data_IF_189509665451
#
_entry.id   IF_189509665451
#
_cell.length_a   1.000
_cell.length_b   1.000
_cell.length_c   1.000
_cell.angle_alpha   90.00
_cell.angle_beta   90.00
_cell.angle_gamma   90.00
#
_symmetry.space_group_name_H-M   'P 1'
#
loop_
_entity.id
_entity.type
_entity.pdbx_description
1 polymer ?
#
# COMPACT_ATOMS: atom_id res chain seq x y z
N UNK A 1 -7.74 -14.45 4.40
CA UNK A 1 -7.17 -15.10 5.50
C UNK A 1 -7.43 -16.85 5.61
N UNK A 2 -5.99 -17.08 5.66
CA UNK A 2 -5.88 -18.52 5.58
C UNK A 2 -6.89 -19.56 6.65
N UNK A 3 -7.22 -20.28 7.13
CA UNK A 3 -7.92 -21.38 7.68
C UNK A 3 -7.13 -21.45 9.31
N UNK A 4 -5.72 -21.48 9.14
CA UNK A 4 -4.73 -21.57 9.78
C UNK A 4 -4.70 -20.61 11.01
N UNK A 5 -5.01 -18.89 10.33
CA UNK A 5 -4.89 -17.79 11.32
C UNK A 5 -6.33 -17.25 11.71
N UNK A 6 -7.45 -17.42 11.26
CA UNK A 6 -9.22 -17.70 11.44
C UNK A 6 -8.84 -18.27 13.10
N UNK A 7 -8.16 -19.50 12.90
CA UNK A 7 -7.86 -20.46 14.03
C UNK A 7 -7.61 -20.26 15.13
N UNK A 8 -6.22 -19.48 14.87
CA UNK A 8 -5.29 -18.46 15.97
C UNK A 8 -5.82 -17.95 16.76
N UNK A 9 -6.59 -16.85 15.91
CA UNK A 9 -7.42 -15.77 16.34
C UNK A 9 -8.58 -15.92 17.15
N UNK A 10 -9.31 -17.48 17.05
CA UNK A 10 -10.67 -17.75 17.41
C UNK A 10 -10.14 -18.43 18.68
N UNK A 11 -9.11 -19.18 18.66
CA UNK A 11 -8.41 -19.78 19.82
C UNK A 11 -7.79 -18.59 20.97
N UNK A 12 -7.23 -17.28 20.51
CA UNK A 12 -6.64 -16.76 21.38
C UNK A 12 -7.54 -15.61 22.17
N UNK A 13 -9.00 -15.43 21.43
CA UNK A 13 -10.22 -14.81 21.61
C UNK A 13 -10.91 -15.43 22.74
N UNK A 14 -10.83 -16.66 22.40
CA UNK A 14 -11.94 -18.01 23.70
C UNK A 14 -10.68 -18.03 24.81
N UNK A 15 -9.66 -17.83 24.58
CA UNK A 15 -8.58 -17.94 26.11
C UNK A 15 -8.59 -16.65 26.68
N UNK A 16 -9.18 -15.59 26.10
CA UNK A 16 -9.21 -14.17 26.27
C UNK A 16 -10.44 -13.93 27.34
N UNK A 17 -11.39 -14.50 26.53
CA UNK A 17 -12.84 -14.37 27.22
C UNK A 17 -13.12 -15.54 28.22
N UNK A 18 -11.79 -16.43 28.34
CA UNK A 18 -12.09 -17.42 29.33
C UNK A 18 -12.03 -16.58 30.91
N UNK A 19 -10.55 -16.42 30.35
CA UNK A 19 -9.84 -15.60 31.73
C UNK A 19 -10.93 -14.81 32.05
N UNK A 20 -11.61 -13.42 31.26
CA UNK A 20 -12.29 -12.73 31.69
C UNK A 20 -13.55 -12.57 32.55
N UNK A 21 -13.96 -14.07 31.87
CA UNK A 21 -14.93 -15.09 32.29
C UNK A 21 -14.78 -15.25 34.14
N UNK A 22 -13.78 -15.81 34.00
CA UNK A 22 -12.94 -16.26 35.18
C UNK A 22 -12.73 -15.48 36.37
N UNK A 23 -12.49 -14.19 35.61
CA UNK A 23 -12.44 -12.83 36.77
C UNK A 23 -13.65 -12.44 37.21
N UNK A 24 -14.68 -12.08 36.24
CA UNK A 24 -16.12 -11.71 36.72
C UNK A 24 -16.78 -12.87 37.70
N UNK A 25 -16.34 -13.93 37.09
CA UNK A 25 -16.87 -14.95 37.93
C UNK A 25 -16.63 -15.08 39.98
N UNK A 26 -15.22 -14.96 39.57
CA UNK A 26 -14.68 -14.87 41.14
C UNK A 26 -14.81 -13.56 41.28
N UNK A 27 -15.11 -12.43 41.25
CA UNK A 27 -15.63 -11.18 41.50
C UNK A 27 -16.79 -11.32 41.83
N UNK A 28 -18.12 -11.84 41.32
CA UNK A 28 -19.34 -12.03 41.73
C UNK A 28 -19.73 -12.88 42.82
N UNK A 29 -18.69 -14.16 42.78
CA UNK A 29 -18.56 -14.99 44.47
C UNK A 29 -18.07 -14.19 45.55
N UNK A 30 -17.31 -13.19 45.16
CA UNK A 30 -16.76 -12.62 46.34
C UNK A 30 -17.41 -11.38 46.85
N UNK A 31 -18.40 -10.75 46.06
CA UNK A 31 -19.30 -9.83 46.83
C UNK A 31 -20.43 -10.80 46.95
N UNK A 32 -20.63 -11.56 46.63
CA UNK A 32 -21.62 -12.77 47.08
C UNK A 32 -21.17 -13.04 48.85
N UNK A 33 -20.23 -13.74 49.03
CA UNK A 33 -19.49 -14.20 50.20
C UNK A 33 -19.06 -12.87 51.17
N UNK A 34 -19.41 -11.40 50.97
CA UNK A 34 -19.28 -10.15 51.20
C UNK A 34 -20.80 -10.10 52.01
N UNK A 35 -21.85 -10.02 51.11
CA UNK A 35 -22.99 -10.48 51.44
C UNK A 35 -23.51 -10.92 52.96
N UNK A 36 -22.69 -10.63 53.67
CA UNK A 36 -23.20 -11.60 55.34
C UNK A 36 -24.69 -10.87 55.54
N UNK A 37 -25.26 -11.50 56.59
CA UNK A 37 -26.10 -10.80 57.44
C UNK A 37 -26.12 -9.46 57.97
N UNK A 38 -26.98 -8.38 57.17
CA UNK A 38 -26.97 -7.11 56.90
C UNK A 38 -27.27 -6.64 58.10
N UNK A 39 -26.00 -6.12 58.53
CA UNK A 39 -25.87 -4.82 59.83
C UNK A 39 -26.11 -3.58 58.82
N UNK A 40 -27.07 -2.62 60.04
CA UNK A 40 -27.28 -1.40 59.26
C UNK A 40 -25.88 -0.69 59.06
N UNK A 41 -26.27 -0.12 58.02
CA UNK A 41 -24.81 0.80 57.47
C UNK A 41 -24.08 1.64 58.71
N UNK A 42 -24.54 2.07 59.38
CA UNK A 42 -24.39 2.73 60.20
C UNK A 42 -23.28 2.26 61.43
N UNK A 43 -23.32 0.79 61.79
CA UNK A 43 -22.29 0.15 62.57
C UNK A 43 -21.82 -0.79 61.73
N UNK A 44 -21.40 -0.70 60.44
CA UNK A 44 -20.20 -1.72 59.50
C UNK A 44 -19.12 -0.85 59.63
N UNK A 45 -18.40 -1.73 60.38
CA UNK A 45 -16.84 -1.41 60.20
C UNK A 45 -16.69 -0.89 59.00
N UNK A 46 -15.79 -0.01 58.87
CA UNK A 46 -14.98 0.59 57.31
C UNK A 46 -13.83 -0.80 56.80
N UNK A 47 -13.94 -1.13 55.75
CA UNK A 47 -13.20 -2.09 55.31
C UNK A 47 -11.71 -1.95 55.72
N UNK A 48 -11.26 -2.89 56.62
CA UNK A 48 -9.81 -3.40 56.70
C UNK A 48 -9.08 -2.87 55.33
N UNK A 49 -7.72 -2.40 55.52
CA UNK A 49 -6.51 -1.99 54.69
C UNK A 49 -6.61 -3.73 53.63
N UNK A 50 -6.46 -4.13 54.52
CA UNK A 50 -6.27 -6.13 53.97
C UNK A 50 -7.25 -6.65 52.93
N UNK A 51 -8.38 -5.54 53.22
CA UNK A 51 -9.62 -6.22 52.22
C UNK A 51 -9.64 -5.37 51.33
N UNK A 52 -9.06 -3.95 51.42
CA UNK A 52 -8.92 -2.95 50.27
C UNK A 52 -7.77 -3.46 49.13
N UNK A 53 -6.35 -3.53 49.80
CA UNK A 53 -5.50 -4.16 49.33
C UNK A 53 -5.51 -5.52 48.67
N UNK A 54 -5.57 -6.48 49.50
CA UNK A 54 -5.50 -8.02 49.18
C UNK A 54 -6.48 -8.39 47.62
N UNK A 55 -7.68 -8.06 48.10
CA UNK A 55 -8.17 -9.00 46.40
C UNK A 55 -8.77 -8.01 45.40
N UNK A 56 -8.43 -6.93 45.66
CA UNK A 56 -8.40 -5.86 44.61
C UNK A 56 -7.29 -5.94 44.01
N UNK A 57 -6.50 -5.52 44.71
CA UNK A 57 -4.77 -5.59 44.21
C UNK A 57 -3.94 -6.64 43.23
N UNK A 58 -4.67 -7.85 43.70
CA UNK A 58 -4.40 -9.12 43.25
C UNK A 58 -5.66 -9.54 41.82
N UNK A 59 -6.47 -8.72 41.48
CA UNK A 59 -7.24 -8.50 40.47
C UNK A 59 -6.66 -7.58 39.55
N UNK A 60 -6.40 -6.61 39.65
CA UNK A 60 -5.50 -6.03 38.83
C UNK A 60 -4.10 -6.55 38.55
N UNK A 61 -3.52 -7.11 39.46
CA UNK A 61 -2.12 -7.66 39.03
C UNK A 61 -2.30 -8.75 37.78
N UNK A 62 -3.17 -9.64 38.20
CA UNK A 62 -3.68 -10.56 37.29
C UNK A 62 -4.00 -10.44 36.09
N UNK A 63 -4.83 -9.24 35.69
CA UNK A 63 -5.33 -8.69 34.53
C UNK A 63 -4.62 -7.86 34.30
N UNK A 64 -3.37 -7.15 34.42
CA UNK A 64 -2.66 -6.65 33.81
C UNK A 64 -1.34 -7.60 33.68
N UNK A 65 -0.93 -8.50 34.32
CA UNK A 65 -0.63 -10.01 33.64
C UNK A 65 -1.03 -10.34 32.29
N UNK A 66 -2.35 -10.89 32.46
CA UNK A 66 -3.13 -11.44 31.14
C UNK A 66 -2.89 -10.40 30.11
N UNK A 67 -3.07 -9.19 30.07
CA UNK A 67 -2.93 -8.22 28.91
C UNK A 67 -1.74 -8.00 28.29
N UNK A 68 -0.43 -7.97 29.19
CA UNK A 68 0.92 -8.13 29.42
C UNK A 68 1.12 -9.47 28.12
N UNK A 69 0.30 -10.50 28.59
CA UNK A 69 0.69 -12.04 27.93
C UNK A 69 0.08 -11.83 26.93
N UNK A 70 -1.26 -11.20 26.48
CA UNK A 70 -1.86 -11.13 25.44
C UNK A 70 -1.13 -10.29 24.52
N UNK A 71 -0.59 -9.16 24.75
CA UNK A 71 -0.27 -8.10 23.81
C UNK A 71 1.50 -8.94 23.57
N UNK A 72 2.14 -9.59 24.17
CA UNK A 72 3.32 -10.38 24.05
C UNK A 72 3.35 -10.95 23.21
N UNK A 73 2.09 -11.81 22.98
CA UNK A 73 1.64 -12.53 21.87
C UNK A 73 1.20 -12.62 20.32
N UNK A 74 0.55 -11.18 20.57
CA UNK A 74 -0.83 -10.69 19.70
C UNK A 74 0.43 -9.54 19.04
N UNK A 75 1.41 -8.48 19.24
CA UNK A 75 2.37 -7.86 18.45
C UNK A 75 3.35 -8.70 17.38
N UNK A 76 3.98 -9.83 18.02
CA UNK A 76 5.09 -10.07 16.88
C UNK A 76 4.00 -11.30 16.68
N UNK A 77 2.66 -11.24 16.47
CA UNK A 77 1.84 -12.42 15.31
C UNK A 77 1.94 -11.11 14.53
N UNK A 78 1.15 -9.90 14.91
CA UNK A 78 1.15 -8.74 13.77
C UNK A 78 1.52 -8.41 12.79
N UNK A 79 2.99 -8.18 13.20
CA UNK A 79 4.43 -7.89 13.09
C UNK A 79 4.59 -8.59 11.66
N UNK A 80 4.29 -9.68 12.51
CA UNK A 80 5.17 -11.23 11.58
C UNK A 80 4.20 -11.50 10.16
N UNK A 81 3.07 -10.72 10.35
CA UNK A 81 2.26 -11.22 8.86
C UNK A 81 2.08 -10.03 8.54
N UNK A 82 2.60 -8.61 8.95
CA UNK A 82 2.34 -7.52 8.10
C UNK A 82 3.18 -7.63 6.65
N UNK A 83 4.60 -8.07 6.36
CA UNK A 83 5.30 -7.79 4.97
C UNK A 83 3.87 -9.19 3.73
N UNK A 84 3.98 -9.85 4.55
CA UNK A 84 2.38 -10.39 3.39
C UNK A 84 1.24 -9.30 3.10
N UNK A 85 0.73 -8.88 3.67
CA UNK A 85 -0.58 -8.17 3.56
C UNK A 85 0.44 -6.81 3.02
N UNK A 86 1.17 -6.51 3.45
CA UNK A 86 1.75 -5.21 2.82
C UNK A 86 2.11 -5.64 1.22
N UNK A 87 2.60 -6.54 0.87
CA UNK A 87 3.35 -7.52 -0.53
C UNK A 87 1.41 -7.43 -1.63
N UNK A 88 0.63 -8.39 -0.71
CA UNK A 88 -0.25 -8.39 -1.49
C UNK A 88 -1.10 -7.15 -1.44
N UNK A 89 -1.42 -5.80 -0.83
CA UNK A 89 -1.64 -4.57 -0.97
C UNK A 89 -0.75 -3.91 -2.35
N UNK A 90 0.38 -3.64 -2.42
CA UNK A 90 1.41 -3.69 -2.95
C UNK A 90 0.76 -4.10 -4.38
N UNK A 91 0.66 -5.21 -4.67
CA UNK A 91 0.53 -6.00 -6.16
C UNK A 91 -0.90 -5.54 -6.65
N UNK A 92 -1.65 -5.66 -5.49
CA UNK A 92 -2.93 -5.32 -6.49
C UNK A 92 -3.28 -3.55 -6.36
N UNK A 93 -2.35 -2.88 -5.72
CA UNK A 93 -2.40 -1.17 -6.66
C UNK A 93 -1.51 -1.18 -7.65
N UNK A 94 -0.55 -2.03 -7.85
CA UNK A 94 0.20 -1.92 -9.24
C UNK A 94 -0.66 -2.29 -10.04
N UNK A 95 -1.52 -3.59 -10.12
CA UNK A 95 -2.28 -4.08 -10.85
C UNK A 95 -3.20 -2.91 -11.44
N UNK A 96 -3.96 -1.73 -10.34
CA UNK A 96 -4.50 -1.06 -10.38
C UNK A 96 -3.82 0.04 -11.29
N UNK A 97 -3.10 -0.34 -11.35
CA UNK A 97 -2.20 1.35 -11.30
C UNK A 97 -1.60 0.60 -13.26
N UNK A 98 -1.48 -0.42 -13.63
CA UNK A 98 -0.96 -0.57 -15.00
C UNK A 98 -2.63 -1.09 -15.78
N UNK A 99 -3.66 -0.99 -15.09
CA UNK A 99 -5.06 -0.98 -16.14
C UNK A 99 -5.16 0.38 -16.26
N UNK A 100 -5.17 1.29 -15.38
CA UNK A 100 -5.29 2.78 -15.55
C UNK A 100 -4.57 3.40 -16.22
N UNK A 101 -3.13 2.96 -16.38
CA UNK A 101 -2.03 3.36 -17.40
C UNK A 101 -2.35 2.97 -18.89
N UNK A 102 -2.60 1.82 -18.94
CA UNK A 102 -3.47 1.17 -20.16
C UNK A 102 -4.31 1.66 -20.87
N UNK A 103 -5.80 2.26 -20.20
CA UNK A 103 -6.80 2.90 -20.63
C UNK A 103 -6.15 4.12 -20.91
N UNK A 104 -4.90 5.17 -20.02
CA UNK A 104 -4.47 6.18 -20.59
C UNK A 104 -3.64 6.27 -21.81
N UNK A 105 -2.75 4.99 -21.70
CA UNK A 105 -2.28 4.87 -22.90
C UNK A 105 -3.26 5.11 -24.39
N UNK A 106 -4.34 3.93 -24.27
CA UNK A 106 -5.39 3.77 -25.60
C UNK A 106 -5.61 5.37 -26.06
N UNK A 107 -5.94 6.03 -24.82
CA UNK A 107 -6.77 7.63 -25.35
C UNK A 107 -6.29 8.35 -25.71
N UNK A 108 -4.56 8.28 -25.22
CA UNK A 108 -3.81 9.42 -25.84
C UNK A 108 -2.30 9.13 -26.24
N UNK A 109 -1.86 7.72 -26.56
CA UNK A 109 -0.24 7.32 -27.18
C UNK A 109 -0.96 6.19 -28.08
N UNK A 110 -1.38 5.73 -28.38
CA UNK A 110 -1.89 4.81 -29.14
C UNK A 110 -2.16 5.00 -30.45
N UNK A 111 -2.36 6.13 -30.81
CA UNK A 111 -2.83 7.01 -32.09
C UNK A 111 -1.15 7.19 -32.41
N UNK A 112 -0.23 7.45 -32.02
CA UNK A 112 1.15 7.99 -32.67
C UNK A 112 2.17 6.51 -32.17
N UNK A 113 2.23 5.99 -30.94
CA UNK A 113 3.24 4.97 -30.74
C UNK A 113 2.32 3.51 -30.97
N UNK A 114 1.25 3.38 -32.02
CA UNK A 114 0.48 1.96 -32.27
C UNK A 114 -0.46 1.36 -30.87
N UNK A 115 -1.36 0.68 -31.55
CA UNK A 115 -1.98 0.08 -30.31
C UNK A 115 -1.26 -0.75 -29.46
N UNK A 116 -0.54 -1.82 -29.76
CA UNK A 116 -0.09 -2.58 -29.20
C UNK A 116 1.40 -1.77 -28.65
N UNK A 117 1.38 -0.90 -28.46
CA UNK A 117 2.72 0.12 -28.25
C UNK A 117 4.27 0.04 -29.53
N UNK A 118 3.59 -0.73 -30.19
CA UNK A 118 5.19 -1.15 -31.39
C UNK A 118 5.45 -0.38 -32.31
N UNK A 119 4.95 1.17 -32.20
CA UNK A 119 5.25 2.35 -32.78
C UNK A 119 4.53 2.45 -33.71
N UNK A 120 5.19 3.61 -34.54
CA UNK A 120 4.15 4.09 -35.44
C UNK A 120 4.41 5.60 -36.28
N UNK A 121 4.18 5.88 -37.59
CA UNK A 121 4.66 6.84 -38.08
C UNK A 121 3.50 8.38 -38.57
N UNK A 122 3.93 9.36 -37.73
CA UNK A 122 3.06 10.41 -37.64
C UNK A 122 3.68 11.17 -38.54
N UNK A 123 2.65 11.09 -39.54
CA UNK A 123 2.58 12.00 -41.42
C UNK A 123 2.48 13.04 -41.35
N UNK A 124 3.19 14.08 -42.30
CA UNK A 124 2.89 15.54 -42.53
C UNK A 124 3.78 16.34 -41.37
N UNK A 125 4.44 16.26 -40.18
CA UNK A 125 4.63 16.49 -39.25
C UNK A 125 5.49 17.83 -39.72
N UNK A 126 4.98 19.00 -39.09
CA UNK A 126 5.36 20.34 -39.73
C UNK A 126 6.40 20.73 -38.15
N UNK A 127 7.70 21.42 -38.17
CA UNK A 127 7.99 21.19 -36.79
C UNK A 127 7.44 22.94 -36.49
N UNK A 128 7.34 23.23 -35.36
CA UNK A 128 6.99 24.82 -34.82
C UNK A 128 8.02 25.41 -34.65
N UNK A 129 7.29 26.50 -35.39
CA UNK A 129 8.57 27.68 -35.32
C UNK A 129 9.52 27.91 -35.76
N UNK A 130 9.95 27.26 -37.15
CA UNK A 130 10.76 27.00 -38.22
C UNK A 130 9.77 27.42 -39.54
N UNK A 131 10.41 28.53 -40.26
CA UNK A 131 10.48 29.88 -41.46
C UNK A 131 10.32 28.50 -42.18
N UNK A 132 9.55 28.18 -43.10
CA UNK A 132 9.83 27.09 -44.56
C UNK A 132 9.88 25.59 -43.67
N UNK A 133 9.82 25.17 -42.68
CA UNK A 133 9.72 24.02 -42.46
C UNK A 133 8.66 23.10 -43.32
N UNK A 134 9.10 22.01 -44.28
CA UNK A 134 8.90 20.68 -45.02
C UNK A 134 7.85 19.97 -44.11
N UNK A 135 6.73 19.27 -44.72
CA UNK A 135 6.37 18.22 -43.91
C UNK A 135 7.10 17.20 -43.83
N UNK A 136 7.29 16.73 -42.97
CA UNK A 136 8.04 15.59 -42.99
C UNK A 136 7.82 14.53 -41.64
N UNK A 137 8.02 13.04 -42.54
CA UNK A 137 7.03 11.73 -41.67
C UNK A 137 8.14 11.42 -40.70
N UNK A 138 7.51 11.30 -39.08
CA UNK A 138 8.69 11.34 -37.91
C UNK A 138 8.00 9.94 -37.56
N UNK A 139 8.50 9.35 -37.03
CA UNK A 139 8.49 7.87 -36.79
C UNK A 139 8.50 7.80 -35.51
N UNK A 140 7.41 7.20 -34.60
CA UNK A 140 7.12 6.91 -33.08
C UNK A 140 7.93 5.77 -32.77
N UNK A 141 8.61 5.88 -31.54
CA UNK A 141 9.61 4.60 -31.51
C UNK A 141 8.56 3.97 -30.87
N UNK A 142 9.12 2.12 -31.30
CA UNK A 142 8.34 0.98 -30.04
C UNK A 142 8.91 1.31 -28.91
N UNK A 143 7.67 1.34 -27.95
CA UNK A 143 7.84 1.70 -26.31
C UNK A 143 7.73 -0.14 -25.49
N UNK A 144 7.46 -0.79 -26.70
CA UNK A 144 8.37 -2.18 -25.99
C UNK A 144 9.46 -2.53 -25.52
N UNK A 145 10.61 -1.56 -26.22
CA UNK A 145 11.61 -1.99 -26.22
C UNK A 145 12.84 -0.62 -25.55
N UNK A 146 11.65 -0.44 -24.77
CA UNK A 146 12.64 0.97 -23.78
C UNK A 146 13.99 0.55 -23.21
N UNK A 147 14.00 -0.62 -22.61
CA UNK A 147 14.93 -0.84 -21.47
C UNK A 147 16.07 -1.76 -22.59
N UNK A 148 16.05 -1.85 -23.85
CA UNK A 148 16.81 -2.15 -24.80
C UNK A 148 17.97 -1.33 -25.62
N UNK A 149 17.11 -0.51 -25.76
CA UNK A 149 17.56 0.87 -26.25
C UNK A 149 17.85 1.71 -25.39
N UNK A 150 18.22 1.80 -23.65
CA UNK A 150 18.59 2.23 -23.03
C UNK A 150 18.97 1.54 -21.78
N UNK A 151 20.34 0.59 -22.06
CA UNK A 151 20.49 -0.45 -21.50
C UNK A 151 21.18 0.06 -20.29
N UNK A 152 21.64 1.15 -19.82
CA UNK A 152 22.38 1.41 -18.99
C UNK A 152 21.71 2.53 -18.14
N UNK A 153 20.81 2.91 -18.57
CA UNK A 153 19.42 4.05 -17.91
C UNK A 153 18.07 3.20 -17.07
N UNK A 154 17.48 3.82 -16.24
CA UNK A 154 16.48 3.07 -15.80
C UNK A 154 15.22 3.70 -17.12
N UNK A 155 14.71 2.19 -17.67
CA UNK A 155 13.67 2.28 -18.20
C UNK A 155 12.48 3.09 -18.19
N UNK A 156 12.21 2.96 -16.62
CA UNK A 156 10.92 4.15 -15.71
C UNK A 156 11.32 5.28 -15.52
N UNK A 157 12.39 5.81 -15.05
CA UNK A 157 12.90 6.72 -15.30
C UNK A 157 12.89 7.53 -16.78
N UNK A 158 13.68 7.10 -18.20
CA UNK A 158 13.79 7.11 -18.98
C UNK A 158 11.85 7.76 -20.17
N UNK A 159 11.38 6.78 -19.78
CA UNK A 159 10.05 6.81 -19.78
C UNK A 159 8.93 8.30 -19.08
N UNK A 160 9.17 8.23 -17.89
CA UNK A 160 8.76 9.12 -17.28
C UNK A 160 8.87 10.34 -17.47
N UNK A 161 10.18 10.93 -17.62
CA UNK A 161 11.30 12.34 -18.29
C UNK A 161 10.40 12.52 -19.50
N UNK A 162 10.43 11.33 -20.60
CA UNK A 162 10.16 11.54 -21.67
C UNK A 162 8.74 12.01 -21.93
N UNK A 163 7.63 11.42 -21.36
CA UNK A 163 6.66 11.64 -20.88
C UNK A 163 6.11 13.03 -20.28
N UNK A 164 6.94 13.30 -19.32
CA UNK A 164 6.37 14.62 -18.35
C UNK A 164 6.73 15.85 -19.40
N UNK A 165 8.02 15.74 -20.33
CA UNK A 165 8.78 17.14 -20.84
C UNK A 165 8.17 17.20 -22.00
N UNK A 166 8.13 15.79 -22.87
CA UNK A 166 7.77 15.94 -24.56
C UNK A 166 9.08 15.66 -24.89
N UNK A 167 8.77 15.52 -26.04
CA UNK A 167 10.39 15.62 -27.12
C UNK A 167 10.62 16.89 -28.21
N UNK A 168 10.58 18.34 -27.73
CA UNK A 168 10.92 19.09 -29.02
C UNK A 168 12.31 18.89 -30.02
N UNK A 169 12.52 18.97 -30.78
CA UNK A 169 11.40 19.68 -31.77
C UNK A 169 10.04 18.40 -32.30
N UNK A 170 10.35 17.03 -32.29
CA UNK A 170 9.63 16.25 -32.22
C UNK A 170 7.64 16.05 -31.86
N UNK A 171 6.80 15.47 -32.75
CA UNK A 171 5.41 15.33 -31.95
C UNK A 171 5.02 15.29 -30.77
N UNK A 172 5.94 14.90 -30.24
CA UNK A 172 6.17 14.07 -28.74
C UNK A 172 5.12 15.30 -27.83
N UNK A 173 4.45 15.82 -27.43
CA UNK A 173 3.95 16.89 -26.48
C UNK A 173 4.61 16.40 -25.14
N UNK A 174 4.39 17.69 -24.29
CA UNK A 174 4.37 17.90 -22.84
C UNK A 174 3.66 16.95 -22.19
N UNK A 175 3.42 16.12 -21.58
CA UNK A 175 2.03 15.89 -20.53
C UNK A 175 2.16 16.09 -19.47
N UNK A 176 3.15 16.18 -18.79
CA UNK A 176 3.29 16.40 -17.49
C UNK A 176 2.75 17.91 -16.82
N UNK A 177 1.84 18.04 -16.06
CA UNK A 177 1.24 19.49 -15.40
C UNK A 177 2.34 20.88 -15.08
N UNK A 178 3.82 19.43 -14.73
CA UNK A 178 4.57 20.84 -14.13
C UNK A 178 5.36 21.59 -15.74
N UNK A 179 4.93 20.89 -16.75
CA UNK A 179 5.70 21.79 -18.03
C UNK A 179 4.29 21.55 -18.96
N UNK A 180 3.35 22.27 -18.28
CA UNK A 180 1.77 22.31 -19.22
C UNK A 180 1.27 21.71 -20.07
N UNK A 181 1.63 20.69 -19.27
CA UNK A 181 0.79 19.36 -19.91
C UNK A 181 -0.76 19.03 -18.75
N UNK A 182 -1.45 18.17 -19.39
CA UNK A 182 -2.52 17.89 -18.49
C UNK A 182 -2.40 16.50 -17.55
N UNK A 183 -1.61 15.89 -17.64
CA UNK A 183 -1.72 14.83 -16.82
C UNK A 183 -0.89 15.22 -15.35
N UNK A 184 -1.36 14.95 -14.45
CA UNK A 184 -0.62 14.67 -12.72
C UNK A 184 0.51 13.72 -12.42
N UNK A 185 1.43 13.78 -11.80
CA UNK A 185 2.21 12.99 -11.50
C UNK A 185 1.84 11.23 -11.08
N UNK A 186 0.59 11.13 -10.92
CA UNK A 186 0.18 9.85 -10.35
C UNK A 186 -0.40 9.19 -11.77
N UNK A 187 -1.12 10.43 -12.79
CA UNK A 187 -1.15 9.73 -14.17
C UNK A 187 0.31 9.23 -14.91
N UNK A 188 0.79 9.69 -14.98
CA UNK A 188 2.35 9.45 -15.33
C UNK A 188 2.65 8.30 -14.64
N UNK A 189 2.38 7.89 -13.36
CA UNK A 189 2.92 6.75 -12.97
C UNK A 189 2.94 5.65 -13.31
N UNK A 190 0.98 5.83 -13.55
CA UNK A 190 0.16 4.48 -13.79
C UNK A 190 0.66 4.51 -15.59
N UNK A 191 0.44 5.28 -16.26
CA UNK A 191 0.78 4.91 -17.65
C UNK A 191 2.47 4.79 -17.73
N UNK A 192 3.45 4.48 -16.93
CA UNK A 192 5.13 4.12 -16.71
C UNK A 192 5.04 2.98 -16.45
N UNK A 193 3.96 2.48 -15.40
CA UNK A 193 3.33 1.02 -14.77
C UNK A 193 3.29 0.05 -15.72
N UNK A 194 2.49 0.71 -17.41
CA UNK A 194 1.85 0.29 -17.84
C UNK A 194 2.65 -0.49 -19.00
N UNK A 195 3.55 1.09 -19.60
CA UNK A 195 4.86 0.51 -20.17
C UNK A 195 5.82 -0.27 -20.01
N UNK A 196 5.88 -0.18 -18.46
CA UNK A 196 7.06 -0.95 -18.22
C UNK A 196 6.49 -2.68 -17.75
N UNK A 197 5.25 -3.22 -17.94
CA UNK A 197 4.21 -4.11 -18.08
C UNK A 197 4.42 -4.96 -19.33
N UNK A 198 4.41 -3.72 -20.29
CA UNK A 198 4.85 -4.67 -21.86
C UNK A 198 5.79 -5.10 -22.69
N UNK A 199 7.19 -4.55 -21.58
CA UNK A 199 8.27 -4.74 -21.74
C UNK A 199 8.78 -5.82 -22.97
N UNK A 200 9.32 -6.47 -24.14
CA UNK A 200 9.38 -7.98 -24.32
C UNK A 200 11.12 -8.40 -24.34
N UNK A 201 11.59 -7.21 -23.87
CA UNK A 201 13.08 -7.82 -23.42
C UNK A 201 13.14 -8.16 -22.04
N UNK A 202 12.33 -7.93 -20.91
CA UNK A 202 12.48 -7.78 -19.34
C UNK A 202 11.25 -8.78 -19.18
N UNK A 203 11.86 -9.87 -18.95
CA UNK A 203 11.09 -11.28 -18.46
C UNK A 203 11.20 -11.48 -17.11
N UNK A 204 12.02 -10.47 -16.49
CA UNK A 204 12.58 -10.75 -15.04
C UNK A 204 12.85 -9.77 -13.77
N UNK A 205 12.17 -8.36 -14.47
CA UNK A 205 12.22 -7.39 -13.03
C UNK A 205 11.35 -7.31 -12.77
N UNK A 206 11.21 -7.62 -11.24
CA UNK A 206 9.82 -7.31 -10.47
C UNK A 206 10.05 -5.56 -10.52
N UNK A 207 8.45 -5.37 -10.67
CA UNK A 207 7.86 -3.78 -10.72
C UNK A 207 8.01 -2.81 -10.06
N UNK A 208 8.28 -3.73 -8.92
CA UNK A 208 8.25 -3.34 -7.01
C UNK A 208 9.80 -2.53 -6.93
N UNK A 209 10.55 -2.21 -7.63
CA UNK A 209 11.89 -1.94 -7.83
C UNK A 209 12.39 -0.50 -7.61
N UNK A 210 10.70 0.04 -8.77
CA UNK A 210 10.52 1.45 -9.89
C UNK A 210 10.18 2.46 -8.95
N UNK A 211 9.13 1.90 -7.68
CA UNK A 211 8.64 2.93 -6.71
C UNK A 211 9.39 3.10 -5.56
N UNK A 212 10.27 2.00 -5.07
CA UNK A 212 11.67 2.51 -4.17
C UNK A 212 12.54 3.54 -4.87
N UNK A 213 12.81 3.85 -6.55
CA UNK A 213 13.33 4.83 -6.58
C UNK A 213 12.98 5.60 -6.84
N UNK A 214 11.98 5.64 -7.07
CA UNK A 214 10.80 7.03 -7.54
C UNK A 214 10.68 7.25 -6.20
N UNK A 215 10.61 7.02 -5.09
CA UNK A 215 10.46 7.94 -3.79
C UNK A 215 11.31 8.11 -3.46
N UNK A 216 12.69 7.63 -3.96
CA UNK A 216 14.15 8.59 -3.20
C UNK A 216 14.41 9.83 -3.82
N UNK A 217 13.58 10.50 -5.36
CA UNK A 217 14.05 11.19 -5.72
C UNK A 217 12.75 12.21 -5.46
N UNK A 218 11.65 12.12 -4.42
CA UNK A 218 11.35 13.58 -4.36
C UNK A 218 10.94 13.79 -2.53
N UNK A 219 12.76 13.84 -2.20
CA UNK A 219 12.99 14.18 -1.25
C UNK A 219 14.19 15.15 -1.47
#
# INVERSE_FOLDING_TARGET
MSRTTVLILAVVSAIFLFVALILVVSSAREKARRAGPSAPPSRRPGPTDEALEGPLLEKYQVAGVALTVFLAVLLPFLYLREPVRQKAAADKELTESVRLGAATYHEFCARCHGPEAEGGTVERYVTPGVKGAKPTDVQAPNLREIHSRHPDDDAGAVAWTAIQKGRPPTPMPTWGVRYGGPMNDQQITDLVNYLLSIQSDDKERPMLEFEAAAGRRAI
#
